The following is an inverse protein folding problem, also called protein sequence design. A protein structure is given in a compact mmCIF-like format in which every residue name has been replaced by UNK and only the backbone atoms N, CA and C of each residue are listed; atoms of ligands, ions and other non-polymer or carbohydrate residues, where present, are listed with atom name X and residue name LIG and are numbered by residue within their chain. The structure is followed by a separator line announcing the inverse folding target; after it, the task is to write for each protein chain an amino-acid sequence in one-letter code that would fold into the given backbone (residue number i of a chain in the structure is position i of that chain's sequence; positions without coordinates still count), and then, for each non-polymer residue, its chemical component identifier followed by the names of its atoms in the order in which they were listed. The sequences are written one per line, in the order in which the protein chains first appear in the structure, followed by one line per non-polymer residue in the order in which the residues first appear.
data_IF_124140032369
#
_entry.id   IF_124140032369
#
_cell.length_a   1.000
_cell.length_b   1.000
_cell.length_c   1.000
_cell.angle_alpha   90.00
_cell.angle_beta   90.00
_cell.angle_gamma   90.00
#
_symmetry.space_group_name_H-M   'P 1'
#
loop_
_entity.id
_entity.type
_entity.pdbx_description
1 polymer ?
#
# COMPACT_ATOMS: atom_id res chain seq x y z
N UNK A 1 1.21 -13.75 0.73
CA UNK A 1 0.06 -14.68 1.55
C UNK A 1 -0.25 -14.58 3.08
N UNK A 2 -1.23 -15.31 3.48
CA UNK A 2 -1.58 -14.23 5.12
C UNK A 2 -0.83 -14.78 5.92
N UNK A 3 0.07 -15.84 5.82
CA UNK A 3 1.04 -15.78 6.83
C UNK A 3 2.29 -15.21 6.86
N UNK A 4 2.89 -14.72 5.92
CA UNK A 4 3.80 -13.67 5.79
C UNK A 4 3.40 -12.40 6.27
N UNK A 5 2.46 -11.53 6.33
CA UNK A 5 2.16 -10.21 6.96
C UNK A 5 2.09 -10.80 8.56
N UNK A 6 1.29 -11.53 8.88
CA UNK A 6 1.59 -11.58 10.52
C UNK A 6 2.55 -12.36 11.01
N UNK A 7 3.26 -13.48 10.05
CA UNK A 7 4.84 -14.04 10.48
C UNK A 7 5.59 -12.37 10.77
N UNK A 8 5.36 -11.40 9.98
CA UNK A 8 6.72 -10.01 9.67
C UNK A 8 5.81 -9.62 11.65
N UNK A 9 4.69 -9.56 11.20
CA UNK A 9 4.54 -8.83 12.61
C UNK A 9 4.55 -9.28 13.83
N UNK A 10 4.66 -10.61 13.86
CA UNK A 10 5.18 -11.53 15.19
C UNK A 10 6.59 -10.76 15.49
N UNK A 11 7.13 -11.30 14.10
CA UNK A 11 8.88 -11.21 14.14
C UNK A 11 9.22 -9.12 14.70
N UNK A 12 8.52 -8.71 14.53
CA UNK A 12 8.67 -7.64 14.91
C UNK A 12 7.96 -6.63 16.25
N UNK A 13 7.32 -7.65 16.87
CA UNK A 13 6.76 -7.85 18.35
C UNK A 13 5.91 -7.08 18.40
N UNK A 14 5.12 -7.10 17.40
CA UNK A 14 3.85 -6.38 17.21
C UNK A 14 3.01 -7.41 17.64
N UNK A 15 1.40 -7.54 18.90
CA UNK A 15 0.41 -8.61 18.98
C UNK A 15 -0.66 -7.98 18.63
N UNK A 16 -1.13 -8.52 17.94
CA UNK A 16 -2.70 -8.37 17.24
C UNK A 16 -3.35 -9.36 18.19
N UNK A 17 -4.77 -8.61 18.53
CA UNK A 17 -6.19 -9.16 18.80
C UNK A 17 -6.57 -10.28 18.01
N UNK A 18 -7.53 -10.69 18.30
CA UNK A 18 -7.86 -12.03 16.93
C UNK A 18 -8.53 -11.37 15.99
N UNK A 19 -9.54 -10.24 16.02
CA UNK A 19 -10.15 -9.41 15.31
C UNK A 19 -9.08 -8.95 13.93
N UNK A 20 -8.03 -8.59 14.66
CA UNK A 20 -7.02 -7.21 13.83
C UNK A 20 -6.16 -8.64 13.38
N UNK A 21 -6.02 -9.77 13.64
CA UNK A 21 -5.31 -10.97 13.09
C UNK A 21 -6.21 -11.35 11.25
N UNK A 22 -7.38 -11.34 11.97
CA UNK A 22 -8.21 -12.20 10.56
C UNK A 22 -8.32 -10.41 9.37
N UNK A 23 -8.31 -9.29 10.30
CA UNK A 23 -7.88 -8.07 9.16
C UNK A 23 -6.62 -7.71 8.25
N UNK A 24 -5.53 -8.33 9.52
CA UNK A 24 -4.56 -8.54 8.55
C UNK A 24 -4.81 -9.69 7.26
N UNK A 25 -5.39 -10.37 7.67
CA UNK A 25 -5.56 -11.89 6.55
C UNK A 25 -5.92 -11.04 5.48
N UNK A 26 -6.84 -10.19 5.68
CA UNK A 26 -7.79 -10.31 4.75
C UNK A 26 -7.28 -8.60 3.76
N UNK A 27 -6.72 -8.23 4.26
CA UNK A 27 -5.80 -7.37 3.74
C UNK A 27 -4.47 -7.91 3.10
N UNK A 28 -3.80 -8.92 3.16
CA UNK A 28 -2.98 -9.16 2.29
C UNK A 28 -3.67 -10.00 1.28
N UNK A 29 -4.28 -10.99 1.21
CA UNK A 29 -5.40 -11.18 -0.01
C UNK A 29 -5.89 -10.57 -1.15
N UNK A 30 -5.38 -9.18 -0.46
CA UNK A 30 -5.91 -8.09 -1.62
C UNK A 30 -5.12 -7.99 -3.00
N UNK A 31 -5.75 -7.81 -4.37
CA UNK A 31 -5.23 -7.93 -5.21
C UNK A 31 -5.25 -6.23 -5.64
N UNK A 32 -4.27 -5.38 -5.66
CA UNK A 32 -4.55 -4.06 -6.29
C UNK A 32 -4.56 -3.24 -4.83
N UNK A 33 -4.77 -1.80 -5.22
CA UNK A 33 -5.03 -1.60 -4.16
C UNK A 33 -6.69 -1.29 -3.60
N UNK A 34 -7.00 -1.17 -2.15
CA UNK A 34 -7.68 -0.44 -1.61
C UNK A 34 -8.24 0.18 -1.16
N UNK A 35 -9.61 1.14 -0.70
CA UNK A 35 -9.17 1.95 0.63
C UNK A 35 -10.02 1.28 1.68
N UNK A 36 -9.99 2.40 2.80
CA UNK A 36 -9.98 2.01 3.98
C UNK A 36 -11.39 1.95 4.25
N UNK A 37 -12.38 2.11 3.45
CA UNK A 37 -13.85 1.98 2.88
C UNK A 37 -14.07 0.68 2.32
N UNK A 38 -13.07 0.05 1.71
CA UNK A 38 -13.46 -0.66 0.60
C UNK A 38 -13.18 -2.65 1.90
N UNK A 39 -12.13 -2.27 2.96
CA UNK A 39 -11.86 -3.02 4.04
C UNK A 39 -13.42 -3.01 4.89
N UNK A 40 -14.15 -1.67 5.21
CA UNK A 40 -14.66 -1.75 6.25
C UNK A 40 -15.94 -2.68 5.91
N UNK A 41 -15.76 -2.20 4.26
CA UNK A 41 -17.33 -2.94 3.75
C UNK A 41 -17.14 -4.80 4.01
N UNK A 42 -15.60 -4.95 3.44
CA UNK A 42 -15.24 -6.21 3.22
C UNK A 42 -15.69 -6.55 4.86
N UNK A 43 -15.33 -5.94 5.91
CA UNK A 43 -15.32 -6.19 7.80
C UNK A 43 -16.53 -6.28 7.80
N UNK A 44 -17.89 -5.67 7.63
CA UNK A 44 -19.06 -5.94 7.68
C UNK A 44 -19.62 -6.80 6.98
N UNK A 45 -19.25 -7.03 5.90
CA UNK A 45 -20.07 -8.68 5.17
C UNK A 45 -19.64 -9.27 6.15
N UNK A 46 -18.32 -9.39 6.39
CA UNK A 46 -18.02 -10.91 7.38
C UNK A 46 -18.28 -11.14 8.50
N UNK A 47 -19.00 -9.84 9.21
CA UNK A 47 -19.67 -9.74 10.72
C UNK A 47 -18.98 -9.98 10.99
N UNK A 48 -17.24 -9.47 11.08
CA UNK A 48 -16.11 -9.45 12.18
C UNK A 48 -15.90 -8.36 13.14
N UNK A 49 -17.08 -7.48 13.14
CA UNK A 49 -17.99 -6.57 14.90
C UNK A 49 -16.06 -5.38 14.50
N UNK A 50 -15.71 -5.04 13.57
CA UNK A 50 -14.72 -4.37 13.25
C UNK A 50 -14.71 -2.95 13.24
N UNK A 51 -14.66 -1.89 13.39
CA UNK A 51 -14.75 -0.39 13.34
C UNK A 51 -13.96 0.30 12.65
N UNK A 52 -14.32 1.48 11.96
CA UNK A 52 -12.81 2.81 11.69
C UNK A 52 -12.09 2.53 12.61
N UNK A 53 -12.05 2.98 13.71
CA UNK A 53 -10.70 3.19 14.55
C UNK A 53 -9.95 2.09 14.52
N UNK A 54 -10.22 1.01 14.20
CA UNK A 54 -9.31 -0.27 14.36
C UNK A 54 -8.80 -0.50 12.88
N UNK A 55 -9.69 -0.06 11.81
CA UNK A 55 -9.15 -0.31 10.57
C UNK A 55 -8.22 0.78 10.25
N UNK A 56 -8.30 1.76 10.56
CA UNK A 56 -7.03 3.27 10.23
C UNK A 56 -5.58 2.48 11.52
N UNK A 57 -5.87 2.29 12.73
CA UNK A 57 -4.77 1.95 13.80
C UNK A 57 -4.03 0.80 12.80
N UNK A 58 -4.65 -0.09 12.17
CA UNK A 58 -4.13 -1.51 11.84
C UNK A 58 -2.96 -0.72 10.30
N UNK A 59 -4.06 -0.46 9.58
CA UNK A 59 -3.23 0.07 8.36
C UNK A 59 -2.02 1.00 8.62
N UNK A 60 -1.89 1.71 9.82
CA UNK A 60 -1.49 2.78 10.18
C UNK A 60 -0.57 1.92 10.96
N UNK A 61 -0.11 0.81 11.06
CA UNK A 61 0.59 -0.08 12.38
C UNK A 61 1.32 -1.04 10.91
N UNK A 62 0.80 -1.52 9.99
CA UNK A 62 0.95 -2.08 8.62
C UNK A 62 2.39 -0.98 7.86
N UNK A 63 1.99 0.23 7.62
CA UNK A 63 2.29 1.77 6.82
C UNK A 63 3.89 1.52 7.84
N UNK A 64 3.49 1.59 8.59
CA UNK A 64 4.86 2.04 9.84
C UNK A 64 5.83 0.24 9.79
N UNK A 65 5.25 -1.03 9.89
CA UNK A 65 6.28 -2.22 9.04
C UNK A 65 6.68 -1.88 7.47
N UNK A 66 6.05 -1.22 7.03
CA UNK A 66 6.35 -1.28 5.27
C UNK A 66 5.67 -2.68 4.92
N UNK A 67 4.69 -2.94 5.73
CA UNK A 67 3.75 -4.46 4.64
C UNK A 67 2.63 -3.93 4.01
N UNK A 68 1.97 -2.28 3.99
CA UNK A 68 1.18 -1.47 3.54
C UNK A 68 1.83 -0.31 3.27
N UNK A 69 1.98 0.25 1.47
CA UNK A 69 1.85 1.43 1.29
C UNK A 69 0.56 2.07 1.31
N UNK A 70 0.70 3.40 1.49
CA UNK A 70 -0.53 4.44 1.53
C UNK A 70 -0.09 4.97 -0.04
N UNK A 71 -1.19 5.03 -0.68
CA UNK A 71 -1.04 6.02 -2.21
C UNK A 71 -2.46 6.71 -2.44
N UNK A 72 -1.62 7.89 -2.76
CA UNK A 72 -2.58 9.27 -2.75
C UNK A 72 -3.07 9.09 -4.26
N UNK A 73 -4.34 8.63 -4.68
CA UNK A 73 -4.95 8.88 -6.34
C UNK A 73 -5.23 9.98 -6.64
N UNK A 74 -5.04 10.39 -8.02
CA UNK A 74 -5.11 11.70 -8.55
C UNK A 74 -6.45 12.20 -7.86
N UNK A 75 -7.34 12.13 -7.88
CA UNK A 75 -8.78 12.59 -7.15
C UNK A 75 -8.58 12.88 -5.63
N UNK A 76 -7.54 12.87 -4.54
CA UNK A 76 -7.27 13.43 -3.47
C UNK A 76 -7.81 11.86 -2.56
N UNK A 77 -8.19 10.83 -3.23
CA UNK A 77 -8.45 9.17 -2.46
C UNK A 77 -7.35 8.70 -1.86
N UNK A 78 -7.55 8.20 -0.57
CA UNK A 78 -6.65 7.55 -0.37
C UNK A 78 -6.71 6.25 -0.34
N UNK A 79 -5.87 5.18 -1.04
CA UNK A 79 -5.60 4.18 -1.01
C UNK A 79 -4.50 3.17 -0.42
N UNK A 80 -4.29 1.65 -0.51
CA UNK A 80 -3.30 1.23 0.39
C UNK A 80 -3.11 -0.18 -0.86
N UNK A 81 -1.94 -0.31 -0.38
CA UNK A 81 -1.75 -1.55 -1.35
C UNK A 81 -0.55 -2.38 -0.63
N UNK A 82 -0.83 -3.82 -0.33
CA UNK A 82 -0.14 -4.53 0.53
C UNK A 82 1.13 -4.59 -0.14
N UNK A 83 2.62 -4.87 0.25
CA UNK A 83 3.92 -4.69 0.09
C UNK A 83 4.75 -5.68 0.68
N UNK A 84 5.57 -5.82 0.17
CA UNK A 84 7.35 -5.94 1.21
C UNK A 84 8.33 -4.71 1.79
N UNK A 85 8.31 -4.90 2.90
CA UNK A 85 9.35 -3.61 3.26
C UNK A 85 10.56 -3.50 2.55
N UNK A 86 10.39 -3.60 0.97
CA UNK A 86 11.87 -3.20 0.68
C UNK A 86 11.29 -2.00 -0.92
N UNK A 87 12.39 -1.33 -1.00
CA UNK A 87 12.29 -0.38 -1.93
C UNK A 87 11.91 -0.24 -3.17
N UNK A 88 10.50 0.17 -3.81
CA UNK A 88 10.05 -0.08 -4.47
C UNK A 88 8.78 1.19 -5.10
N UNK A 89 8.34 1.21 -6.51
CA UNK A 89 6.96 1.98 -6.49
C UNK A 89 6.01 0.95 -7.26
N UNK A 90 4.90 2.08 -7.66
CA UNK A 90 4.05 1.50 -7.79
C UNK A 90 3.26 2.33 -9.13
N UNK A 91 2.65 1.17 -9.73
CA UNK A 91 2.31 1.69 -11.10
C UNK A 91 0.79 1.26 -11.32
N UNK A 92 -0.04 1.75 -11.28
CA UNK A 92 -1.56 2.06 -10.67
C UNK A 92 -2.57 2.67 -11.97
N UNK A 93 -3.13 1.05 -12.20
CA UNK A 93 -4.52 1.45 -13.44
C UNK A 93 -5.82 2.55 -12.96
N UNK A 94 -5.62 3.14 -13.27
CA UNK A 94 -6.52 4.34 -12.78
C UNK A 94 -8.13 3.80 -13.14
N UNK A 95 -8.30 2.65 -14.05
CA UNK A 95 -9.58 1.94 -14.31
C UNK A 95 -9.96 1.01 -13.90
N UNK A 96 -9.29 -0.34 -13.84
CA UNK A 96 -9.29 -1.58 -12.90
C UNK A 96 -8.95 -1.70 -11.45
N UNK A 97 -7.65 -0.76 -10.90
CA UNK A 97 -7.29 -0.79 -10.06
C UNK A 97 -6.16 -1.88 -10.16
N UNK A 98 -5.53 -2.59 -10.36
CA UNK A 98 -4.60 -3.45 -10.97
C UNK A 98 -3.53 -2.62 -10.93
N UNK A 99 -2.75 -3.19 -9.70
CA UNK A 99 -1.00 -2.11 -9.51
C UNK A 99 0.18 -3.28 -10.23
N UNK A 100 1.53 -3.00 -10.43
CA UNK A 100 2.52 -3.19 -10.28
C UNK A 100 3.64 -2.70 -9.59
N UNK A 101 4.58 -3.31 -9.23
CA UNK A 101 6.03 -3.00 -8.89
C UNK A 101 6.76 -2.48 -9.84
N UNK A 102 7.59 -1.39 -9.33
CA UNK A 102 8.39 -0.92 -10.12
C UNK A 102 9.53 -0.58 -9.33
N UNK A 103 10.77 -1.79 -9.69
CA UNK A 103 11.91 -1.75 -8.90
C UNK A 103 13.03 -0.81 -9.23
N UNK A 104 13.14 -0.37 -10.07
CA UNK A 104 14.17 0.30 -10.38
C UNK A 104 13.46 1.41 -11.50
N UNK A 105 13.41 2.64 -10.47
CA UNK A 105 12.89 3.96 -10.66
C UNK A 105 13.64 5.13 -11.11
N UNK A 106 14.66 4.90 -11.61
CA UNK A 106 15.87 5.52 -12.62
C UNK A 106 15.97 6.97 -11.76
N UNK A 107 15.24 6.95 -10.52
CA UNK A 107 15.43 8.24 -10.27
C UNK A 107 16.32 9.25 -9.44
N UNK A 108 17.45 8.50 -8.80
CA UNK A 108 18.88 8.81 -8.41
C UNK A 108 19.43 9.89 -9.25
N UNK A 109 19.46 9.66 -10.46
CA UNK A 109 19.89 10.32 -11.34
C UNK A 109 19.40 11.89 -11.08
N UNK A 110 18.04 11.91 -11.15
CA UNK A 110 17.18 13.14 -11.00
C UNK A 110 17.67 14.06 -9.32
N UNK A 111 17.52 13.08 -8.34
CA UNK A 111 17.87 13.57 -7.11
C UNK A 111 19.01 13.71 -6.60
N UNK A 112 20.17 13.44 -7.60
CA UNK A 112 21.36 13.70 -7.18
C UNK A 112 21.47 15.55 -8.10
N UNK A 113 21.06 15.64 -9.16
CA UNK A 113 20.77 16.87 -10.15
C UNK A 113 19.68 17.68 -8.93
N UNK A 114 18.92 17.02 -8.20
CA UNK A 114 18.26 18.47 -7.28
C UNK A 114 19.02 18.57 -6.10
N UNK A 115 20.05 17.47 -5.40
CA UNK A 115 20.47 17.66 -4.34
C UNK A 115 21.60 18.90 -4.45
N UNK A 116 22.58 18.72 -5.92
CA UNK A 116 23.32 19.71 -6.54
C UNK A 116 22.98 21.17 -6.85
N UNK A 117 21.55 21.14 -7.31
CA UNK A 117 21.13 22.96 -7.27
C UNK A 117 20.68 23.18 -6.00
N UNK A 118 20.10 22.57 -5.42
CA UNK A 118 19.80 23.32 -4.31
C UNK A 118 20.69 23.68 -3.06
N UNK A 119 21.23 22.14 -2.88
CA UNK A 119 21.87 21.86 -1.89
C UNK A 119 21.33 21.49 -0.28
N UNK A 120 20.19 20.93 -0.97
CA UNK A 120 19.39 20.13 -0.23
C UNK A 120 20.23 18.47 0.28
N UNK A 121 20.34 17.69 1.52
CA UNK A 121 20.70 16.71 1.88
C UNK A 121 19.03 15.64 1.17
N UNK A 122 18.80 15.78 0.34
CA UNK A 122 18.06 14.00 -0.15
C UNK A 122 17.71 12.95 0.35
N UNK A 123 16.58 13.23 1.27
CA UNK A 123 16.76 11.66 2.12
C UNK A 123 15.59 10.48 1.90
N UNK A 124 14.53 10.72 1.39
CA UNK A 124 13.51 10.15 0.81
C UNK A 124 12.93 10.61 -0.62
N UNK A 125 12.40 9.74 -0.99
CA UNK A 125 10.97 9.89 -2.23
C UNK A 125 9.93 9.42 -2.16
N UNK A 126 8.95 9.50 -2.89
CA UNK A 126 7.91 9.16 -3.25
C UNK A 126 7.49 9.01 -4.98
N UNK A 127 7.14 7.73 -5.06
CA UNK A 127 7.01 7.89 -6.81
C UNK A 127 5.79 7.17 -7.20
N UNK A 128 4.88 7.47 -7.55
CA UNK A 128 3.59 6.59 -7.75
C UNK A 128 3.23 7.03 -9.22
N UNK A 129 2.89 5.71 -10.17
CA UNK A 129 2.58 6.06 -11.41
C UNK A 129 0.96 5.92 -11.84
N UNK A 130 0.21 6.62 -12.48
CA UNK A 130 -0.81 6.04 -12.67
C UNK A 130 -1.43 6.18 -14.62
N UNK A 131 -2.05 5.21 -14.98
CA UNK A 131 -2.28 5.07 -15.99
C UNK A 131 -3.27 4.00 -16.18
N UNK A 132 -2.93 3.31 -17.37
CA UNK A 132 -3.97 2.23 -17.67
C UNK A 132 -3.28 0.98 -18.20
N UNK A 133 -4.09 -0.19 -17.29
CA UNK A 133 -2.95 -1.25 -18.07
C UNK A 133 -3.08 -1.84 -18.80
N UNK A 134 -2.45 -3.30 -19.60
CA UNK A 134 -2.27 -3.43 -20.94
C UNK A 134 -3.77 -3.79 -21.19
N UNK A 135 -4.62 -4.70 -20.18
CA UNK A 135 -5.78 -4.82 -20.83
C UNK A 135 -6.95 -3.93 -21.12
N UNK A 136 -6.85 -2.87 -19.72
CA UNK A 136 -7.64 -1.77 -20.10
C UNK A 136 -7.58 -0.78 -21.41
N UNK A 137 -5.98 -0.74 -21.39
CA UNK A 137 -5.29 0.11 -22.43
C UNK A 137 -5.86 -0.11 -24.07
N UNK A 138 -6.47 -1.54 -24.26
CA UNK A 138 -6.83 -2.31 -25.30
C UNK A 138 -8.22 -2.82 -25.42
N UNK A 139 -8.70 -2.26 -24.22
CA UNK A 139 -10.49 -2.03 -24.50
C UNK A 139 -11.27 -0.96 -24.84
N UNK A 140 -10.29 0.09 -25.33
CA UNK A 140 -10.90 0.82 -26.35
C UNK A 140 -11.23 0.88 -27.56
#
# INVERSE_FOLDING_TARGET
MAEEMLDALDRAGVRLTGPRRKLASLIERREGHFTAADLLKDAGRRRMGIGRATVFRLLELLSEQGLVERIDLPDGTHAYIPCEPTHHHHLVCLNCGATTDVDDCGIEAVTRVAARRSGFKIEQHRLELFGRCPDCRSAN
#
